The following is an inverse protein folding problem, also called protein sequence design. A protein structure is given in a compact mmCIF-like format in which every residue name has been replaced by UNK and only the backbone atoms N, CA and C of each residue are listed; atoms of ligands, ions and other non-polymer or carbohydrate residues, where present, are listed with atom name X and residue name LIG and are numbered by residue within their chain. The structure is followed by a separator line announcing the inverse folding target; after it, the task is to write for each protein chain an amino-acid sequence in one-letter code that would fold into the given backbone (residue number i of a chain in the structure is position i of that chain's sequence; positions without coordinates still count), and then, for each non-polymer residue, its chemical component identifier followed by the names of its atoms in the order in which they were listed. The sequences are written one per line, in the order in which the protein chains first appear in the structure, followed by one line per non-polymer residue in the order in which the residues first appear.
data_IF_161437634435
#
_entry.id   IF_161437634435
#
_cell.length_a   1.000
_cell.length_b   1.000
_cell.length_c   1.000
_cell.angle_alpha   90.00
_cell.angle_beta   90.00
_cell.angle_gamma   90.00
#
_symmetry.space_group_name_H-M   'P 1'
#
loop_
_entity.id
_entity.type
_entity.pdbx_description
1 polymer ?
#
# COMPACT_ATOMS: atom_id res chain seq x y z
N UNK A 1 -22.96 24.33 8.17
CA UNK A 1 -22.07 24.49 9.33
C UNK A 1 -21.31 23.29 8.96
N UNK A 2 -19.36 23.30 8.93
CA UNK A 2 -18.79 22.88 8.87
C UNK A 2 -18.10 21.78 9.98
N UNK A 3 -18.85 20.21 9.89
CA UNK A 3 -18.08 19.90 10.78
C UNK A 3 -16.86 19.90 11.02
N UNK A 4 -16.28 20.34 11.70
CA UNK A 4 -14.59 20.40 12.22
C UNK A 4 -14.30 18.56 12.54
N UNK A 5 -13.40 18.01 11.57
CA UNK A 5 -13.66 16.50 11.60
C UNK A 5 -12.50 16.77 12.85
N UNK A 6 -12.61 16.38 14.18
CA UNK A 6 -11.70 16.25 15.26
C UNK A 6 -10.68 15.30 14.99
N UNK A 7 -9.74 14.86 14.62
CA UNK A 7 -8.45 14.17 14.43
C UNK A 7 -8.01 13.15 15.46
N UNK A 8 -8.24 12.33 15.81
CA UNK A 8 -7.99 11.66 17.24
C UNK A 8 -7.14 11.12 17.46
N UNK A 9 -6.15 11.20 18.16
CA UNK A 9 -4.82 10.48 18.84
C UNK A 9 -4.24 9.56 17.72
N UNK A 10 -5.25 9.01 17.73
CA UNK A 10 -4.96 7.66 17.04
C UNK A 10 -4.63 7.87 15.28
N UNK A 11 -5.13 9.19 14.70
CA UNK A 11 -5.28 9.27 13.57
C UNK A 11 -3.91 10.13 13.62
N UNK A 12 -2.83 11.05 14.27
CA UNK A 12 -2.54 11.94 14.24
C UNK A 12 -1.29 11.07 14.65
N UNK A 13 -1.12 10.11 15.35
CA UNK A 13 -0.51 8.64 15.54
C UNK A 13 0.12 8.27 13.81
N UNK A 14 -1.51 7.81 13.21
CA UNK A 14 -1.02 6.94 11.70
C UNK A 14 -0.97 8.11 11.09
N UNK A 15 -0.85 8.93 10.79
CA UNK A 15 -0.10 9.73 10.11
C UNK A 15 0.86 10.10 10.09
N UNK A 16 1.62 10.15 11.61
CA UNK A 16 3.49 10.58 11.48
C UNK A 16 3.81 9.44 10.92
N UNK A 17 3.21 8.28 11.74
CA UNK A 17 4.15 6.87 10.91
C UNK A 17 4.11 6.78 9.51
N UNK A 18 3.09 7.32 8.93
CA UNK A 18 2.78 7.14 7.64
C UNK A 18 4.00 8.67 6.95
N UNK A 19 4.11 9.66 7.53
CA UNK A 19 5.24 10.76 6.74
C UNK A 19 6.48 9.59 6.92
N UNK A 20 6.58 9.12 8.27
CA UNK A 20 8.40 8.54 8.28
C UNK A 20 8.55 7.95 7.01
N UNK A 21 7.21 6.90 7.21
CA UNK A 21 7.97 5.37 6.13
C UNK A 21 7.70 6.00 4.24
N UNK A 22 6.84 7.38 4.41
CA UNK A 22 7.24 7.52 3.53
C UNK A 22 8.63 8.59 3.02
N UNK A 23 8.91 9.47 3.70
CA UNK A 23 10.30 10.20 3.57
C UNK A 23 11.28 8.85 3.46
N UNK A 24 11.70 7.63 3.89
CA UNK A 24 12.05 6.25 3.83
C UNK A 24 12.07 6.17 2.87
N UNK A 25 10.74 5.90 1.74
CA UNK A 25 10.85 5.24 0.93
C UNK A 25 11.30 6.51 -0.37
N UNK A 26 11.48 7.94 -0.02
CA UNK A 26 11.11 8.45 -1.22
C UNK A 26 12.81 9.13 -1.14
N UNK A 27 13.34 9.21 0.05
CA UNK A 27 14.50 10.15 -0.25
C UNK A 27 15.64 9.18 0.22
N UNK A 28 15.33 7.99 0.90
CA UNK A 28 16.64 6.88 1.08
C UNK A 28 16.64 6.90 2.19
N UNK A 29 17.66 6.24 3.03
CA UNK A 29 18.41 6.16 4.30
C UNK A 29 18.28 7.49 4.97
N UNK A 30 17.75 7.74 5.82
CA UNK A 30 18.13 9.11 6.75
C UNK A 30 18.14 8.67 8.32
N UNK A 31 18.63 9.73 9.06
CA UNK A 31 18.85 9.78 10.17
C UNK A 31 17.62 10.18 10.95
N UNK A 32 17.03 9.78 12.14
CA UNK A 32 16.30 10.90 13.09
C UNK A 32 16.46 12.31 12.95
N UNK A 33 17.56 13.15 12.83
CA UNK A 33 17.83 14.39 13.02
C UNK A 33 17.30 14.81 11.35
N UNK A 34 17.75 13.97 10.30
CA UNK A 34 16.75 14.49 9.05
C UNK A 34 15.69 14.43 8.81
N UNK A 35 15.19 12.59 9.66
CA UNK A 35 13.61 13.06 9.59
C UNK A 35 12.94 13.77 10.28
N UNK A 36 13.62 14.89 11.27
CA UNK A 36 12.72 15.52 11.96
C UNK A 36 11.92 16.75 11.00
N UNK A 37 13.33 17.65 10.11
CA UNK A 37 12.97 18.88 9.02
C UNK A 37 11.81 17.93 7.52
N UNK A 38 12.38 17.18 7.45
CA UNK A 38 12.04 15.87 6.31
C UNK A 38 10.52 15.91 6.32
N UNK A 39 9.92 15.87 7.78
CA UNK A 39 8.47 15.75 8.35
C UNK A 39 7.56 16.46 8.71
N UNK A 40 8.30 17.40 9.46
CA UNK A 40 7.92 18.57 9.75
C UNK A 40 7.89 18.28 11.91
N UNK A 41 8.13 16.97 12.30
CA UNK A 41 8.03 16.30 13.12
C UNK A 41 9.22 16.95 14.76
N UNK A 42 8.57 16.87 15.42
CA UNK A 42 9.72 17.16 16.89
C UNK A 42 10.09 16.33 16.78
N UNK A 43 11.57 16.15 17.34
CA UNK A 43 12.51 14.89 17.47
C UNK A 43 11.61 13.89 18.42
N UNK A 44 11.31 14.40 19.87
CA UNK A 44 10.88 13.50 20.38
C UNK A 44 9.55 12.80 19.86
N UNK A 45 8.88 13.26 18.76
CA UNK A 45 7.80 12.40 17.97
C UNK A 45 8.37 11.31 17.08
N UNK A 46 9.30 12.16 16.24
CA UNK A 46 10.34 11.21 15.28
C UNK A 46 10.76 9.77 16.75
N UNK A 47 11.64 10.28 17.53
CA UNK A 47 12.25 8.73 18.79
C UNK A 47 10.79 7.86 18.72
N UNK A 48 9.99 7.94 19.03
CA UNK A 48 8.52 7.61 19.42
C UNK A 48 8.02 6.66 18.04
N UNK A 49 8.30 7.15 16.71
CA UNK A 49 7.52 6.99 15.88
C UNK A 49 8.61 6.05 15.39
N UNK A 50 9.77 6.06 15.38
CA UNK A 50 11.11 5.41 14.58
C UNK A 50 10.82 3.88 15.92
N UNK A 51 11.22 4.22 16.74
CA UNK A 51 10.89 3.13 17.88
C UNK A 51 9.64 2.31 17.73
N UNK A 52 8.79 2.79 17.70
CA UNK A 52 7.38 2.05 17.10
C UNK A 52 7.73 1.18 15.80
N UNK A 53 8.08 1.86 15.11
CA UNK A 53 8.07 1.31 13.78
C UNK A 53 9.43 0.06 13.21
N UNK A 54 10.27 0.15 14.20
CA UNK A 54 11.68 -0.39 14.49
C UNK A 54 11.42 -2.06 15.50
N UNK A 55 9.91 -1.49 16.06
CA UNK A 55 9.88 -2.37 17.35
C UNK A 55 9.00 -3.63 16.94
N UNK A 56 7.94 -2.87 15.89
CA UNK A 56 7.28 -3.94 14.61
C UNK A 56 8.30 -4.48 13.24
N UNK A 57 9.66 -4.57 13.40
CA UNK A 57 10.20 -4.78 12.65
C UNK A 57 10.11 -4.17 10.80
N UNK A 58 9.74 -3.10 10.95
CA UNK A 58 9.50 -2.32 9.83
C UNK A 58 10.38 -1.11 9.18
N UNK A 59 11.19 -0.98 10.39
CA UNK A 59 12.94 -0.44 9.83
C UNK A 59 13.87 -0.77 10.54
N UNK A 60 14.70 -1.20 9.63
CA UNK A 60 16.53 -1.46 9.75
C UNK A 60 17.75 -0.12 9.84
N UNK A 61 18.42 -0.49 10.40
CA UNK A 61 19.36 0.27 10.03
C UNK A 61 19.90 0.19 8.94
N UNK A 62 20.71 1.17 8.48
CA UNK A 62 21.11 1.36 6.88
C UNK A 62 22.97 1.59 7.07
N UNK A 63 23.44 1.85 8.32
CA UNK A 63 24.92 2.00 8.43
C UNK A 63 25.15 2.99 9.51
N UNK A 64 25.96 3.88 9.66
CA UNK A 64 26.53 5.05 10.08
C UNK A 64 27.17 6.14 9.49
N UNK A 65 26.57 7.46 9.95
CA UNK A 65 27.54 8.69 8.95
C UNK A 65 28.17 9.29 10.18
N UNK A 66 29.63 9.69 9.91
CA UNK A 66 30.09 10.66 10.68
C UNK A 66 29.78 11.71 10.82
N UNK A 67 29.43 12.96 11.30
CA UNK A 67 29.11 14.30 11.67
C UNK A 67 30.86 14.96 11.33
N UNK A 68 30.97 15.94 10.60
CA UNK A 68 31.83 17.04 11.26
C UNK A 68 32.04 17.27 12.45
N UNK A 69 32.50 16.92 13.06
CA UNK A 69 32.76 17.60 14.26
C UNK A 69 31.76 16.78 15.58
N UNK A 70 30.76 15.74 15.32
CA UNK A 70 29.18 15.50 15.92
C UNK A 70 29.71 14.05 16.31
N UNK A 71 28.46 13.34 17.36
CA UNK A 71 28.16 12.07 18.02
C UNK A 71 27.81 11.65 15.93
N UNK A 72 28.42 10.27 15.85
CA UNK A 72 27.93 9.78 14.35
C UNK A 72 26.22 9.12 14.75
N UNK A 73 25.85 9.50 13.15
CA UNK A 73 24.49 9.37 13.44
C UNK A 73 24.11 7.85 12.40
N UNK A 74 23.15 7.45 12.78
CA UNK A 74 22.59 5.91 12.54
C UNK A 74 21.58 6.28 11.31
N UNK A 75 22.01 6.05 10.15
CA UNK A 75 20.99 5.82 9.16
C UNK A 75 19.70 4.54 9.43
N UNK A 76 18.50 5.35 8.56
CA UNK A 76 17.24 4.18 9.05
C UNK A 76 16.81 3.98 8.03
N UNK A 77 16.45 2.67 7.57
CA UNK A 77 15.54 2.46 5.82
C UNK A 77 14.56 2.03 6.34
N UNK A 78 13.57 1.93 5.52
CA UNK A 78 12.26 0.53 5.32
C UNK A 78 13.16 -1.10 5.26
N UNK A 79 12.69 -1.75 6.07
CA UNK A 79 13.22 -2.78 6.60
C UNK A 79 12.67 -4.02 5.16
N UNK A 80 13.28 -4.33 4.66
CA UNK A 80 12.64 -5.63 3.38
C UNK A 80 11.98 -6.71 3.88
N UNK A 81 12.20 -7.32 4.31
CA UNK A 81 11.72 -8.30 5.13
C UNK A 81 10.67 -8.03 6.65
N UNK A 82 10.28 -7.06 6.70
CA UNK A 82 9.59 -6.21 7.56
C UNK A 82 7.81 -6.60 7.18
N UNK A 83 7.71 -7.20 6.61
CA UNK A 83 6.21 -7.54 5.86
C UNK A 83 6.13 -7.90 4.42
N UNK A 84 5.08 -8.24 4.01
CA UNK A 84 4.32 -8.57 2.16
C UNK A 84 3.50 -7.32 1.53
N UNK A 85 3.68 -6.83 0.45
CA UNK A 85 2.53 -6.89 0.19
C UNK A 85 2.21 -6.90 -1.40
N UNK A 86 0.71 -6.89 -1.73
CA UNK A 86 -0.03 -7.86 -2.63
C UNK A 86 -0.49 -6.49 -3.36
N UNK A 87 0.47 -6.11 -4.78
CA UNK A 87 -0.43 -5.74 -5.92
C UNK A 87 -1.27 -6.35 -7.45
N UNK A 88 -2.61 -5.98 -6.68
CA UNK A 88 -3.74 -6.75 -8.01
C UNK A 88 -3.74 -5.53 -9.26
N UNK A 89 -3.91 -5.36 -10.36
CA UNK A 89 -3.81 -5.14 -11.25
C UNK A 89 -4.93 -5.11 -12.41
N UNK A 90 -6.31 -4.94 -12.44
CA UNK A 90 -7.06 -5.54 -13.65
C UNK A 90 -7.60 -4.71 -14.36
N UNK A 91 -6.70 -5.16 -15.57
CA UNK A 91 -6.71 -4.43 -17.28
C UNK A 91 -7.24 -4.40 -17.78
N UNK A 92 -7.49 -4.16 -19.08
CA UNK A 92 -8.40 -4.06 -19.96
C UNK A 92 -8.30 -5.77 -21.21
N UNK A 93 -6.93 -6.10 -21.09
CA UNK A 93 -6.63 -7.55 -22.03
C UNK A 93 -5.99 -8.44 -20.35
N UNK A 94 -5.63 -7.88 -19.15
CA UNK A 94 -5.47 -9.33 -18.11
C UNK A 94 -5.50 -8.69 -16.65
N UNK A 95 -5.74 -9.81 -16.08
CA UNK A 95 -5.31 -9.49 -14.69
C UNK A 95 -3.94 -10.20 -14.33
N UNK A 96 -3.40 -8.93 -13.07
CA UNK A 96 -2.05 -8.93 -12.80
C UNK A 96 -2.42 -8.97 -11.17
N UNK A 97 -1.03 -10.01 -10.56
CA UNK A 97 -1.28 -10.08 -9.82
C UNK A 97 0.67 -10.17 -8.72
N UNK A 98 0.99 -9.09 -8.25
CA UNK A 98 2.00 -9.21 -8.23
C UNK A 98 2.50 -9.01 -6.80
N UNK A 99 3.35 -9.78 -5.97
CA UNK A 99 3.97 -10.11 -4.77
C UNK A 99 5.46 -9.13 -4.01
N UNK A 100 5.78 -7.90 -3.10
CA UNK A 100 6.61 -7.14 -3.00
C UNK A 100 6.67 -7.49 -1.43
N UNK A 101 8.53 -7.28 -1.20
CA UNK A 101 8.62 -6.39 -0.08
C UNK A 101 8.36 -5.73 -0.02
N UNK A 102 8.90 -5.16 1.43
CA UNK A 102 8.68 -3.52 1.89
C UNK A 102 9.87 -2.81 0.66
N UNK A 103 11.01 -3.08 0.71
CA UNK A 103 11.18 -2.46 -0.19
C UNK A 103 10.99 -2.24 -1.66
N UNK A 104 9.76 -2.81 -1.94
CA UNK A 104 8.89 -3.08 -3.25
C UNK A 104 9.59 -3.77 -4.33
N UNK A 105 10.49 -4.38 -3.94
CA UNK A 105 11.36 -5.64 -5.19
C UNK A 105 9.87 -6.25 -5.06
N UNK A 106 9.64 -6.83 -6.49
CA UNK A 106 8.86 -7.56 -6.77
C UNK A 106 9.45 -9.12 -6.55
N UNK A 107 8.63 -9.69 -5.62
CA UNK A 107 9.27 -11.51 -5.11
C UNK A 107 8.56 -12.80 -6.37
N UNK A 108 7.48 -12.31 -6.59
CA UNK A 108 6.66 -13.22 -7.60
C UNK A 108 5.85 -12.59 -8.07
N UNK A 109 5.04 -13.09 -9.47
CA UNK A 109 4.22 -11.95 -10.15
C UNK A 109 3.26 -13.16 -11.30
N UNK A 110 1.85 -13.27 -11.23
CA UNK A 110 1.04 -14.02 -12.50
C UNK A 110 0.70 -13.49 -13.07
N UNK A 111 0.45 -13.38 -14.42
CA UNK A 111 -0.70 -12.51 -14.87
C UNK A 111 -1.36 -13.58 -16.23
N UNK A 112 -2.85 -13.30 -16.01
CA UNK A 112 -3.74 -14.15 -16.39
C UNK A 112 -4.54 -13.06 -17.95
N UNK A 113 -4.58 -13.46 -19.23
CA UNK A 113 -5.15 -12.93 -20.03
C UNK A 113 -6.25 -13.10 -20.02
N UNK A 114 -7.74 -11.68 -20.18
CA UNK A 114 -8.73 -11.53 -20.45
C UNK A 114 -8.92 -12.17 -21.79
N UNK A 115 -9.72 -13.01 -22.01
CA UNK A 115 -10.85 -12.87 -23.64
C UNK A 115 -11.56 -11.66 -23.82
N UNK A 116 -11.73 -11.18 -24.95
CA UNK A 116 -12.67 -10.14 -25.75
C UNK A 116 -13.58 -10.20 -24.69
N UNK A 117 -14.31 -9.31 -24.28
CA UNK A 117 -15.64 -9.01 -23.13
C UNK A 117 -15.49 -10.08 -21.70
N UNK A 118 -14.06 -10.26 -21.48
CA UNK A 118 -13.99 -11.06 -20.34
C UNK A 118 -13.89 -10.39 -18.60
N UNK A 119 -14.99 -9.53 -19.12
CA UNK A 119 -15.05 -8.96 -17.50
C UNK A 119 -15.96 -9.06 -16.73
N UNK A 120 -16.72 -10.50 -16.49
CA UNK A 120 -17.35 -11.62 -15.90
C UNK A 120 -17.13 -10.90 -14.60
N UNK A 121 -17.85 -10.38 -13.44
CA UNK A 121 -17.10 -10.64 -12.41
C UNK A 121 -16.71 -12.00 -11.88
N UNK A 122 -17.10 -12.80 -11.76
CA UNK A 122 -17.06 -14.11 -10.97
C UNK A 122 -15.64 -14.78 -11.63
N UNK A 123 -15.50 -14.65 -13.03
CA UNK A 123 -14.11 -14.87 -13.56
C UNK A 123 -13.39 -13.81 -12.60
N UNK A 124 -13.21 -12.59 -12.95
CA UNK A 124 -12.16 -11.57 -12.29
C UNK A 124 -11.88 -12.14 -11.00
N UNK A 125 -12.64 -11.95 -10.40
CA UNK A 125 -12.88 -13.05 -8.40
C UNK A 125 -11.95 -13.59 -8.58
N UNK A 126 -11.98 -14.65 -9.54
CA UNK A 126 -11.54 -16.45 -9.43
C UNK A 126 -10.16 -16.04 -9.89
N UNK A 127 -10.13 -15.09 -11.07
CA UNK A 127 -8.03 -14.93 -11.19
C UNK A 127 -7.55 -14.24 -10.57
N UNK A 128 -8.12 -13.06 -9.84
CA UNK A 128 -7.53 -12.70 -8.30
C UNK A 128 -7.17 -14.56 -7.15
N UNK A 129 -8.11 -14.47 -7.23
CA UNK A 129 -8.10 -15.68 -5.94
C UNK A 129 -7.02 -16.39 -6.19
N UNK A 130 -7.31 -16.71 -7.47
CA UNK A 130 -5.79 -18.01 -7.93
C UNK A 130 -4.49 -17.10 -7.83
N UNK A 131 -4.41 -15.92 -8.36
CA UNK A 131 -3.48 -15.15 -8.84
C UNK A 131 -3.02 -14.48 -7.11
N UNK A 132 -3.19 -14.59 -6.27
CA UNK A 132 -2.45 -14.51 -4.92
C UNK A 132 -2.05 -15.63 -4.23
N UNK A 133 -3.03 -16.82 -4.22
CA UNK A 133 -2.40 -18.21 -3.87
C UNK A 133 -1.01 -18.31 -4.83
N UNK A 134 -0.90 -18.31 -6.04
CA UNK A 134 -0.13 -18.65 -6.97
C UNK A 134 0.99 -18.04 -6.46
N UNK A 135 1.44 -16.59 -6.21
CA UNK A 135 2.09 -15.52 -6.14
C UNK A 135 3.19 -15.56 -4.84
N UNK A 136 2.05 -16.34 -3.41
CA UNK A 136 2.52 -16.15 -2.28
C UNK A 136 3.16 -17.82 -1.81
N UNK A 137 2.60 -18.95 -2.96
CA UNK A 137 2.98 -20.19 -2.89
C UNK A 137 4.63 -20.09 -3.65
N UNK A 138 4.74 -19.43 -4.36
CA UNK A 138 5.54 -19.04 -5.68
C UNK A 138 6.90 -18.60 -4.93
N UNK A 139 6.76 -17.68 -4.00
CA UNK A 139 7.40 -17.14 -3.35
C UNK A 139 8.04 -17.59 -1.90
N UNK A 140 7.24 -18.80 -1.61
CA UNK A 140 7.21 -19.36 -0.24
C UNK A 140 6.98 -18.75 0.77
N UNK A 141 5.86 -17.89 0.29
CA UNK A 141 5.64 -16.63 1.50
C UNK A 141 4.09 -17.09 2.58
N UNK A 142 4.61 -16.36 3.90
CA UNK A 142 3.52 -16.82 4.72
C UNK A 142 2.28 -16.10 4.90
N UNK A 143 0.89 -16.28 4.56
CA UNK A 143 0.39 -15.12 4.49
C UNK A 143 -0.53 -14.10 5.67
N UNK A 144 0.00 -14.54 6.76
CA UNK A 144 0.15 -13.78 8.07
C UNK A 144 1.20 -12.78 7.91
N UNK A 145 1.99 -12.58 7.08
CA UNK A 145 3.38 -11.39 6.71
C UNK A 145 2.60 -10.26 5.78
N UNK A 146 1.34 -10.62 5.14
CA UNK A 146 0.75 -9.63 4.21
C UNK A 146 0.25 -8.41 5.28
N UNK A 147 0.78 -7.19 5.13
CA UNK A 147 0.54 -5.84 5.78
C UNK A 147 -0.95 -5.31 4.95
N UNK A 148 -0.53 -5.34 3.61
CA UNK A 148 -2.06 -4.64 2.59
C UNK A 148 -2.05 -5.70 0.86
N UNK A 149 -3.33 -5.47 0.81
CA UNK A 149 -3.22 -5.94 -0.39
C UNK A 149 -4.06 -4.15 -1.23
N UNK A 150 -3.05 -4.25 -2.04
CA UNK A 150 -4.09 -2.93 -3.31
C UNK A 150 -4.68 -3.49 -4.49
N UNK A 151 -5.35 -2.52 -4.90
CA UNK A 151 -6.24 -3.50 -5.83
C UNK A 151 -6.68 -2.02 -7.15
N UNK A 152 -6.02 -2.00 -8.40
CA UNK A 152 -6.14 -0.90 -9.26
C UNK A 152 -7.35 -1.59 -10.17
N UNK A 153 -8.74 -0.81 -10.50
CA UNK A 153 -9.24 -1.77 -11.32
C UNK A 153 -10.00 -0.76 -12.43
N UNK A 154 -10.47 -1.11 -13.80
CA UNK A 154 -11.14 0.39 -14.69
C UNK A 154 -12.53 0.43 -13.79
N UNK A 155 -12.27 2.05 -14.04
CA UNK A 155 -14.19 2.82 -13.37
C UNK A 155 -14.17 3.51 -12.57
N UNK A 156 -15.22 3.66 -11.87
CA UNK A 156 -14.72 4.80 -10.93
C UNK A 156 -15.01 4.30 -9.32
N UNK A 157 -14.88 4.58 -8.53
CA UNK A 157 -15.04 3.59 -7.23
C UNK A 157 -15.99 4.30 -6.33
N UNK A 158 -17.22 3.93 -6.03
CA UNK A 158 -17.76 4.64 -4.87
C UNK A 158 -17.99 3.95 -3.51
N UNK A 159 -17.79 4.50 -2.79
CA UNK A 159 -17.50 4.16 -0.94
C UNK A 159 -19.02 4.36 -0.60
N UNK A 160 -19.86 2.73 -0.15
CA UNK A 160 -20.83 3.04 0.10
C UNK A 160 -21.28 1.68 1.52
N UNK A 161 -22.50 2.31 2.62
CA UNK A 161 -22.53 1.30 3.49
C UNK A 161 -22.38 1.74 4.62
N UNK A 162 -22.26 1.32 6.01
CA UNK A 162 -21.29 1.71 7.32
C UNK A 162 -19.84 1.89 7.17
N UNK A 163 -19.29 2.45 8.18
CA UNK A 163 -17.72 2.72 8.49
C UNK A 163 -17.64 1.18 8.90
N UNK A 164 -16.29 0.62 8.19
CA UNK A 164 -16.07 -0.55 8.44
C UNK A 164 -14.80 -0.07 10.06
N UNK A 165 -14.34 -1.44 10.63
CA UNK A 165 -13.64 -1.04 11.50
C UNK A 165 -11.92 -0.28 11.65
N UNK A 166 -12.27 -0.06 10.09
CA UNK A 166 -10.63 1.33 10.08
C UNK A 166 -11.52 2.16 9.51
N UNK A 167 -12.71 2.82 9.43
CA UNK A 167 -13.25 3.75 9.32
C UNK A 167 -13.21 4.15 7.84
N UNK A 168 -13.70 3.10 7.05
CA UNK A 168 -13.78 2.85 5.76
C UNK A 168 -15.31 2.43 5.23
N UNK A 169 -15.63 2.82 4.49
CA UNK A 169 -16.60 2.54 3.84
C UNK A 169 -16.06 1.30 2.40
N UNK A 170 -17.13 0.14 2.19
CA UNK A 170 -17.08 -0.54 1.32
C UNK A 170 -16.91 0.06 -0.12
N UNK A 171 -16.26 -0.37 -0.89
CA UNK A 171 -15.83 0.07 -2.15
C UNK A 171 -16.86 -0.74 -2.96
N UNK A 172 -17.75 -0.13 -3.81
CA UNK A 172 -18.58 -0.10 -5.04
C UNK A 172 -17.89 0.07 -6.11
N UNK A 173 -18.01 -0.69 -7.32
CA UNK A 173 -17.10 -0.09 -8.81
C UNK A 173 -18.11 0.19 -9.85
N UNK A 174 -18.10 0.98 -10.90
CA UNK A 174 -18.45 1.38 -11.25
C UNK A 174 -17.88 1.59 -12.80
N UNK A 175 -18.05 0.35 -13.97
CA UNK A 175 -17.05 0.51 -14.81
C UNK A 175 -17.65 0.81 -16.08
N UNK A 176 -18.30 1.58 -16.81
CA UNK A 176 -18.53 1.29 -17.79
C UNK A 176 -18.26 0.94 -18.78
N UNK A 177 -17.30 0.88 -19.30
CA UNK A 177 -16.64 0.26 -20.40
C UNK A 177 -16.06 -1.69 -19.87
N UNK A 178 -16.34 -2.01 -18.94
CA UNK A 178 -16.42 -3.63 -18.29
C UNK A 178 -17.48 -3.99 -18.50
N UNK A 179 -18.83 -3.18 -18.32
CA UNK A 179 -19.89 -3.44 -18.00
C UNK A 179 -20.35 -3.43 -16.35
N UNK A 180 -19.48 -3.17 -15.37
CA UNK A 180 -19.86 -3.23 -14.22
C UNK A 180 -20.84 -1.92 -14.02
N UNK A 181 -22.10 -2.61 -13.44
CA UNK A 181 -22.54 -1.39 -12.50
C UNK A 181 -22.99 -1.61 -10.81
N UNK A 182 -22.53 -0.96 -10.25
CA UNK A 182 -23.05 -0.94 -8.48
C UNK A 182 -22.31 -2.59 -7.87
N UNK A 183 -20.50 -2.74 -8.32
CA UNK A 183 -20.54 -4.10 -8.05
C UNK A 183 -19.68 -4.26 -6.60
N UNK A 184 -19.99 -4.81 -5.50
CA UNK A 184 -19.62 -4.67 -4.32
C UNK A 184 -17.97 -4.98 -4.51
N UNK A 185 -17.69 -4.98 -5.23
CA UNK A 185 -16.15 -5.99 -5.88
C UNK A 185 -15.19 -5.88 -4.33
N UNK A 186 -14.83 -4.90 -3.53
CA UNK A 186 -13.90 -5.34 -2.26
C UNK A 186 -14.59 -6.41 -1.27
N UNK A 187 -16.08 -6.53 -1.24
CA UNK A 187 -16.93 -7.44 -0.29
C UNK A 187 -15.94 -9.09 -0.66
N UNK A 188 -16.79 -8.84 -2.85
CA UNK A 188 -16.80 -10.28 -3.33
C UNK A 188 -15.00 -10.50 -3.06
N UNK A 189 -13.69 -9.95 -2.94
CA UNK A 189 -12.71 -9.69 -2.92
C UNK A 189 -12.01 -10.73 -1.51
N UNK A 190 -12.94 -9.79 -0.14
CA UNK A 190 -12.77 -10.26 0.74
C UNK A 190 -13.11 -11.90 0.90
N UNK A 191 -14.38 -12.23 0.27
CA UNK A 191 -15.10 -13.66 0.91
C UNK A 191 -14.48 -14.29 -0.09
N UNK A 192 -13.38 -14.05 -1.30
CA UNK A 192 -12.90 -14.91 -2.41
C UNK A 192 -11.37 -15.03 -1.93
N UNK A 193 -10.41 -14.27 -1.38
CA UNK A 193 -9.29 -14.71 -1.14
C UNK A 193 -8.68 -15.21 0.03
N UNK A 194 -8.20 -15.89 0.19
CA UNK A 194 -7.75 -16.73 1.15
C UNK A 194 -6.44 -16.13 2.13
N UNK A 195 -6.66 -14.86 2.85
CA UNK A 195 -5.77 -14.10 3.05
C UNK A 195 -6.46 -13.75 5.00
N UNK A 196 -5.40 -13.70 5.84
CA UNK A 196 -6.01 -13.39 7.42
C UNK A 196 -6.92 -12.05 7.67
N UNK A 197 -8.37 -12.05 7.78
CA UNK A 197 -9.20 -11.13 7.55
C UNK A 197 -8.82 -9.48 7.88
N UNK A 198 -7.90 -9.61 9.06
CA UNK A 198 -7.08 -8.38 9.73
C UNK A 198 -6.63 -7.79 8.61
N UNK A 199 -6.09 -8.45 7.03
CA UNK A 199 -5.19 -7.30 5.62
C UNK A 199 -5.99 -6.54 5.22
N UNK A 200 -5.44 -5.14 5.38
CA UNK A 200 -6.36 -4.35 4.63
C UNK A 200 -6.61 -4.67 3.30
N UNK A 201 -7.58 -4.20 2.34
CA UNK A 201 -7.95 -4.33 0.88
C UNK A 201 -7.91 -3.03 0.56
N UNK A 202 -7.56 -2.39 -0.54
CA UNK A 202 -7.04 -1.15 -1.04
C UNK A 202 -8.22 -1.56 -2.78
N UNK A 203 -8.84 -0.72 -3.07
CA UNK A 203 -9.44 -0.51 -4.22
C UNK A 203 -9.58 0.80 -4.78
N UNK A 204 -8.69 1.34 -5.67
CA UNK A 204 -9.05 2.45 -6.33
C UNK A 204 -8.86 2.57 -7.83
N UNK A 205 -9.42 3.30 -8.62
CA UNK A 205 -9.36 3.70 -10.21
C UNK A 205 -7.41 3.00 -10.63
N UNK A 206 -7.83 2.45 -11.85
CA UNK A 206 -6.21 2.18 -12.22
C UNK A 206 -5.44 2.76 -12.86
N UNK A 207 -6.05 4.09 -13.24
CA UNK A 207 -5.12 4.89 -14.27
C UNK A 207 -4.85 5.88 -13.21
N UNK A 208 -5.76 6.17 -12.06
CA UNK A 208 -5.52 6.97 -10.73
C UNK A 208 -4.53 6.27 -9.90
N UNK A 209 -4.22 5.12 -9.50
CA UNK A 209 -2.93 4.63 -8.84
C UNK A 209 -2.27 4.29 -9.60
N UNK A 210 -1.76 4.01 -11.22
CA UNK A 210 -0.47 4.37 -11.64
C UNK A 210 -0.31 5.86 -11.71
N UNK A 211 -0.73 6.98 -12.46
CA UNK A 211 -0.35 8.28 -12.13
C UNK A 211 0.19 8.42 -10.84
N UNK A 212 -0.64 8.11 -10.08
CA UNK A 212 0.61 8.52 -8.20
C UNK A 212 1.59 7.79 -8.18
N UNK A 213 1.80 6.27 -8.68
CA UNK A 213 3.15 5.50 -8.46
C UNK A 213 4.03 6.04 -9.10
N UNK A 214 3.62 6.94 -10.88
CA UNK A 214 4.43 7.54 -11.31
C UNK A 214 4.83 9.10 -11.00
N UNK A 215 3.55 9.94 -9.62
CA UNK A 215 4.18 10.73 -9.20
C UNK A 215 5.68 10.59 -8.30
N UNK A 216 5.15 9.48 -7.50
CA UNK A 216 6.06 8.90 -6.26
C UNK A 216 7.37 8.29 -6.92
N UNK A 217 7.64 7.09 -7.58
CA UNK A 217 8.50 6.67 -8.08
C UNK A 217 9.13 6.78 -9.17
N UNK A 218 8.23 7.19 -10.21
CA UNK A 218 8.88 7.04 -11.69
C UNK A 218 9.14 8.26 -12.12
N UNK A 219 8.89 9.62 -13.21
CA UNK A 219 9.85 10.49 -13.76
C UNK A 219 9.01 11.93 -13.13
N UNK A 220 7.82 11.84 -12.64
CA UNK A 220 7.19 12.83 -12.35
C UNK A 220 7.79 13.10 -10.83
N UNK A 221 8.76 12.94 -10.56
CA UNK A 221 9.44 13.18 -9.03
C UNK A 221 10.07 14.95 -9.52
N UNK A 222 10.27 14.85 -10.45
CA UNK A 222 10.69 16.61 -10.37
C UNK A 222 9.73 17.53 -10.81
N UNK A 223 8.85 17.25 -11.64
CA UNK A 223 7.32 17.91 -12.16
C UNK A 223 6.70 18.79 -11.32
N UNK A 224 6.50 18.62 -9.86
CA UNK A 224 5.71 19.17 -9.29
C UNK A 224 6.19 20.09 -8.07
N UNK A 225 6.49 21.62 -8.39
CA UNK A 225 6.45 22.31 -7.56
C UNK A 225 5.46 23.70 -7.99
#
# INVERSE_FOLDING_TARGET
MAERNRRTVRDLRRGNRARVLQRLYFDGPLSRQELGPATGLSSGSISNVVAELAAEGLLQEAGIVDSDGGRPRTLLKVAPDGGLLVGIDIGETRVRVELFDLSLTELARTERLLAQHGYDVERIVAHVRTGVADVLRDAGADPHRLLGIGVGVPGIIEREGPEGPDGRRTAVVHGQTIGWQAVPFEQLLREAVDVPPEVPLFIDNGAKTLGRAEMWFGGGRGAGA
#
